data_IF_803631805941
#
_entry.id   IF_803631805941
#
_cell.length_a   1.000
_cell.length_b   1.000
_cell.length_c   1.000
_cell.angle_alpha   90.00
_cell.angle_beta   90.00
_cell.angle_gamma   90.00
#
_symmetry.space_group_name_H-M   'P 1'
#
loop_
_entity.id
_entity.type
_entity.pdbx_description
1 polymer ?
#
# COMPACT_ATOMS: atom_id res chain seq x y z
N UNK A 1 -8.25 -32.58 13.45
CA UNK A 1 -9.67 -32.02 13.63
C UNK A 1 -8.96 -30.40 14.38
N UNK A 2 -9.84 -29.04 13.93
CA UNK A 2 -9.33 -28.16 14.40
C UNK A 2 -10.61 -26.99 14.67
N UNK A 3 -11.14 -27.93 15.74
CA UNK A 3 -12.53 -27.05 15.93
C UNK A 3 -12.27 -25.77 16.73
N UNK A 4 -11.49 -25.38 18.14
CA UNK A 4 -10.76 -25.14 18.40
C UNK A 4 -10.48 -23.39 18.31
N UNK A 5 -9.60 -23.67 17.08
CA UNK A 5 -9.31 -22.57 16.27
C UNK A 5 -10.47 -21.74 15.34
N UNK A 6 -11.51 -22.77 14.98
CA UNK A 6 -12.38 -22.23 14.09
C UNK A 6 -13.40 -21.30 15.08
N UNK A 7 -13.84 -22.15 16.01
CA UNK A 7 -14.81 -21.17 17.55
C UNK A 7 -14.30 -20.18 17.79
N UNK A 8 -12.78 -19.93 17.92
CA UNK A 8 -11.94 -18.95 18.66
C UNK A 8 -12.39 -17.69 17.77
N UNK A 9 -11.89 -18.07 16.54
CA UNK A 9 -12.38 -17.26 14.91
C UNK A 9 -13.50 -16.67 14.94
N UNK A 10 -14.22 -17.40 14.93
CA UNK A 10 -16.03 -16.86 14.78
C UNK A 10 -16.34 -16.28 16.02
N UNK A 11 -16.27 -16.34 17.39
CA UNK A 11 -16.30 -15.32 18.66
C UNK A 11 -15.27 -14.12 18.23
N UNK A 12 -14.26 -14.51 17.71
CA UNK A 12 -13.78 -12.73 17.95
C UNK A 12 -14.30 -11.98 16.81
N UNK A 13 -14.91 -13.03 15.53
CA UNK A 13 -15.57 -11.98 14.32
C UNK A 13 -16.91 -11.91 14.94
N UNK A 14 -17.50 -12.63 15.48
CA UNK A 14 -19.00 -11.90 16.29
C UNK A 14 -18.88 -10.88 17.26
N UNK A 15 -17.72 -10.62 17.79
CA UNK A 15 -17.53 -9.70 18.71
C UNK A 15 -17.02 -8.03 18.20
N UNK A 16 -16.68 -8.23 16.37
CA UNK A 16 -16.37 -7.24 15.61
C UNK A 16 -15.41 -6.21 15.57
N UNK A 17 -14.20 -7.52 15.88
CA UNK A 17 -12.86 -7.75 15.39
C UNK A 17 -12.73 -8.00 14.43
N UNK A 18 -12.56 -7.29 13.54
CA UNK A 18 -12.35 -6.82 12.16
C UNK A 18 -10.81 -8.09 12.20
N UNK A 19 -11.19 -9.17 11.90
CA UNK A 19 -9.84 -9.88 11.09
C UNK A 19 -9.60 -10.12 9.72
N UNK A 20 -8.06 -9.18 9.81
CA UNK A 20 -7.41 -8.85 8.76
C UNK A 20 -6.69 -7.56 9.10
N UNK A 21 -6.14 -7.70 7.51
CA UNK A 21 -5.24 -5.91 7.29
C UNK A 21 -6.46 -4.67 7.38
N UNK A 22 -6.33 -3.44 8.25
CA UNK A 22 -7.40 -2.68 8.26
C UNK A 22 -7.55 -2.23 6.42
N UNK A 23 -9.20 -2.04 5.89
CA UNK A 23 -9.42 -1.71 4.98
C UNK A 23 -8.69 -0.60 5.03
N UNK A 24 -8.29 0.24 4.19
CA UNK A 24 -7.70 1.61 3.94
C UNK A 24 -6.34 2.06 4.82
N UNK A 25 -5.65 0.84 4.95
CA UNK A 25 -4.41 1.34 6.21
C UNK A 25 -3.07 1.11 4.73
N UNK A 26 -3.52 2.44 3.96
CA UNK A 26 -2.45 2.67 3.35
C UNK A 26 -1.71 3.63 4.03
N UNK A 27 -0.93 2.74 5.37
CA UNK A 27 -0.08 3.46 6.25
C UNK A 27 1.00 4.20 5.43
N UNK A 28 1.26 4.90 5.66
CA UNK A 28 2.55 6.53 5.43
C UNK A 28 3.14 5.59 4.08
N UNK A 29 2.72 6.07 3.31
CA UNK A 29 3.66 5.74 1.90
C UNK A 29 4.72 5.67 1.84
N UNK A 30 6.03 5.07 1.31
CA UNK A 30 6.75 5.66 1.86
C UNK A 30 7.60 6.64 0.54
N UNK A 31 6.47 7.03 -0.15
CA UNK A 31 6.26 8.06 -1.18
C UNK A 31 5.65 9.05 -0.93
N UNK A 32 4.55 9.29 0.67
CA UNK A 32 3.76 10.30 1.02
C UNK A 32 4.99 11.28 1.77
N UNK A 33 4.97 12.31 0.50
CA UNK A 33 5.83 13.81 1.04
C UNK A 33 7.46 13.70 -0.01
N UNK A 34 7.00 12.99 -0.97
CA UNK A 34 7.97 12.78 -2.11
C UNK A 34 7.56 13.36 -3.58
N UNK A 35 6.44 13.68 -3.79
CA UNK A 35 5.84 14.26 -5.04
C UNK A 35 5.94 15.30 -5.30
N UNK A 36 6.64 15.98 -4.95
CA UNK A 36 7.52 17.40 -5.83
C UNK A 36 9.02 16.66 -6.36
N UNK A 37 9.52 16.23 -5.62
CA UNK A 37 10.58 15.35 -6.67
C UNK A 37 10.46 14.29 -7.36
N UNK A 38 8.68 13.30 -7.19
CA UNK A 38 8.41 12.32 -7.92
C UNK A 38 8.27 12.87 -9.65
N UNK A 39 7.57 14.38 -9.77
CA UNK A 39 7.32 15.33 -10.60
C UNK A 39 8.56 16.02 -11.23
N UNK A 40 9.36 16.37 -10.83
CA UNK A 40 10.62 16.40 -11.32
C UNK A 40 11.76 15.64 -11.79
N UNK A 41 11.28 14.44 -11.29
CA UNK A 41 11.65 13.27 -11.76
C UNK A 41 11.17 13.52 -13.09
N UNK A 42 10.08 13.29 -13.12
CA UNK A 42 8.69 13.16 -14.26
C UNK A 42 9.35 13.76 -15.64
N UNK A 43 9.32 15.65 -15.10
CA UNK A 43 10.03 16.18 -16.26
C UNK A 43 11.04 15.99 -16.89
N UNK A 44 12.10 15.36 -15.98
CA UNK A 44 13.16 14.75 -16.20
C UNK A 44 13.28 13.51 -17.52
N UNK A 45 12.15 13.28 -17.46
CA UNK A 45 11.84 11.66 -18.54
C UNK A 45 12.31 10.53 -17.78
N UNK A 46 12.42 10.53 -16.63
CA UNK A 46 12.39 9.42 -15.75
C UNK A 46 10.90 8.47 -16.10
N UNK A 47 11.75 6.93 -16.09
CA UNK A 47 10.22 6.13 -16.26
C UNK A 47 9.88 5.65 -15.35
N UNK A 48 8.84 5.40 -15.42
CA UNK A 48 8.15 4.94 -13.81
C UNK A 48 8.87 3.68 -13.35
N UNK A 49 9.35 2.69 -14.30
CA UNK A 49 9.94 1.61 -13.77
C UNK A 49 11.33 2.21 -12.85
N UNK A 50 12.23 3.26 -13.23
CA UNK A 50 13.36 3.87 -13.49
C UNK A 50 13.04 4.45 -11.31
N UNK A 51 12.26 5.51 -11.76
CA UNK A 51 11.56 6.16 -10.29
C UNK A 51 10.84 4.71 -9.16
N UNK A 52 10.49 3.79 -9.38
CA UNK A 52 10.19 2.62 -8.77
C UNK A 52 11.62 1.72 -7.99
N UNK A 53 12.65 1.73 -8.90
CA UNK A 53 13.74 1.43 -8.40
C UNK A 53 14.25 2.53 -7.40
N UNK A 54 14.24 3.63 -7.47
CA UNK A 54 14.79 4.82 -6.87
C UNK A 54 14.53 4.80 -5.30
N UNK A 55 12.93 4.38 -5.52
CA UNK A 55 12.17 4.63 -3.95
C UNK A 55 11.97 3.24 -3.79
N UNK A 56 12.50 2.05 -4.15
CA UNK A 56 12.97 0.96 -3.68
C UNK A 56 10.99 0.57 -3.60
N UNK A 57 10.37 0.63 -4.03
CA UNK A 57 8.77 0.01 -4.10
C UNK A 57 8.11 -0.57 -5.53
N UNK A 58 7.10 -1.09 -5.27
CA UNK A 58 7.07 -2.11 -6.27
C UNK A 58 6.36 -1.03 -7.70
N UNK A 59 6.42 -1.76 -8.86
CA UNK A 59 6.18 -0.99 -9.88
C UNK A 59 4.41 -0.76 -9.96
N UNK A 60 4.08 -1.66 -9.26
CA UNK A 60 2.21 -1.30 -9.18
C UNK A 60 2.07 -0.39 -8.12
N UNK A 61 2.86 -0.36 -7.76
CA UNK A 61 2.68 0.78 -6.07
C UNK A 61 3.21 2.52 -7.02
N UNK A 62 4.09 2.62 -7.27
CA UNK A 62 4.27 3.74 -8.27
C UNK A 62 3.40 4.59 -9.07
N UNK A 63 3.36 3.17 -9.89
CA UNK A 63 2.29 3.08 -11.36
C UNK A 63 0.64 4.17 -10.47
N UNK A 64 0.26 3.40 -9.38
CA UNK A 64 -1.41 3.43 -8.38
C UNK A 64 -0.80 4.69 -7.61
N UNK A 65 0.56 5.21 -7.28
CA UNK A 65 0.33 6.71 -7.17
C UNK A 65 0.31 7.73 -7.97
N UNK A 66 1.16 7.63 -8.99
CA UNK A 66 0.78 8.70 -10.19
C UNK A 66 -0.48 8.81 -10.23
N UNK A 67 -1.48 7.76 -10.44
CA UNK A 67 -2.45 7.74 -11.19
C UNK A 67 -3.66 8.33 -9.82
N UNK A 68 -3.20 8.21 -8.44
CA UNK A 68 -3.93 8.74 -7.59
C UNK A 68 -3.80 10.42 -6.85
N UNK A 69 -2.63 10.73 -7.21
CA UNK A 69 -2.07 12.04 -6.67
C UNK A 69 -1.57 12.99 -8.13
N UNK A 70 -1.44 12.70 -9.09
CA UNK A 70 -1.40 13.22 -10.45
C UNK A 70 -2.71 13.46 -10.95
#
# INVERSE_FOLDING_TARGET
MRTLTKQALALKKSKGFKLGRPKGALGKSKLDGKLEEIKDFRDKGLNVTALAKIYGVSWTCMRNFLNTKI
#
